data_IF_617495983262
#
_entry.id   IF_617495983262
#
_cell.length_a   1.000
_cell.length_b   1.000
_cell.length_c   1.000
_cell.angle_alpha   90.00
_cell.angle_beta   90.00
_cell.angle_gamma   90.00
#
_symmetry.space_group_name_H-M   'P 1'
#
loop_
_entity.id
_entity.type
_entity.pdbx_description
1 polymer ?
#
# COMPACT_ATOMS: atom_id res chain seq x y z
N UNK A 1 4.56 45.11 -56.93
CA UNK A 1 4.33 44.86 -55.33
C UNK A 1 4.24 43.37 -55.41
N UNK A 2 5.38 42.79 -54.79
CA UNK A 2 5.56 41.40 -54.39
C UNK A 2 4.91 40.88 -53.01
N UNK A 3 3.63 40.47 -52.72
CA UNK A 3 3.60 40.06 -51.32
C UNK A 3 3.92 38.79 -51.38
N UNK A 4 5.14 38.86 -50.01
CA UNK A 4 6.00 38.03 -49.14
C UNK A 4 5.07 37.66 -48.24
N UNK A 5 4.64 35.88 -48.32
CA UNK A 5 3.97 34.96 -47.87
C UNK A 5 5.12 34.53 -46.09
N UNK A 6 5.08 35.07 -45.70
CA UNK A 6 5.94 34.68 -44.59
C UNK A 6 4.96 33.59 -43.81
N UNK A 7 5.40 32.21 -44.07
CA UNK A 7 5.25 30.63 -43.33
C UNK A 7 5.94 30.70 -42.25
N UNK A 8 5.06 30.76 -40.82
CA UNK A 8 5.10 30.43 -39.60
C UNK A 8 5.31 28.93 -39.64
N UNK A 9 6.37 28.24 -38.93
CA UNK A 9 6.25 26.76 -38.54
C UNK A 9 5.67 26.33 -37.45
N UNK A 10 4.81 25.65 -37.59
CA UNK A 10 4.03 25.14 -36.51
C UNK A 10 4.97 23.98 -35.84
N UNK A 11 5.25 24.36 -34.72
CA UNK A 11 5.96 23.60 -33.99
C UNK A 11 5.08 22.80 -33.45
N UNK A 12 5.17 21.52 -33.47
CA UNK A 12 4.45 20.29 -33.28
C UNK A 12 5.11 19.99 -31.87
N UNK A 13 4.28 20.54 -30.81
CA UNK A 13 4.36 20.16 -29.56
C UNK A 13 4.35 18.55 -29.17
N UNK A 14 5.48 17.51 -29.40
CA UNK A 14 5.21 16.24 -29.10
C UNK A 14 5.15 15.98 -27.55
N UNK A 15 4.00 16.32 -26.74
CA UNK A 15 3.73 15.78 -25.36
C UNK A 15 4.34 14.20 -25.49
N UNK A 16 5.26 13.81 -25.09
CA UNK A 16 5.82 12.78 -24.68
C UNK A 16 4.77 12.39 -23.58
N UNK A 17 3.71 11.27 -23.98
CA UNK A 17 2.97 10.70 -22.38
C UNK A 17 4.05 9.89 -21.74
N UNK A 18 4.58 10.20 -20.83
CA UNK A 18 5.75 9.39 -20.31
C UNK A 18 5.01 8.17 -19.27
N UNK A 19 4.81 6.88 -20.06
CA UNK A 19 4.07 5.79 -19.04
C UNK A 19 4.54 5.87 -17.70
N UNK A 20 3.74 6.29 -16.90
CA UNK A 20 4.03 6.19 -15.63
C UNK A 20 5.08 4.75 -15.15
N UNK A 21 6.01 4.63 -14.89
CA UNK A 21 6.81 3.87 -14.18
C UNK A 21 5.82 3.30 -12.82
N UNK A 22 5.82 1.97 -13.16
CA UNK A 22 4.87 0.77 -12.47
C UNK A 22 5.76 1.53 -10.71
N UNK A 23 4.04 1.24 -10.08
CA UNK A 23 4.71 1.84 -8.87
C UNK A 23 5.28 0.68 -8.10
N UNK A 24 5.30 -0.73 -8.36
CA UNK A 24 5.84 -1.40 -7.38
C UNK A 24 6.74 -2.46 -8.06
N UNK A 25 8.10 -2.89 -7.89
CA UNK A 25 8.94 -4.02 -8.54
C UNK A 25 8.68 -5.51 -7.23
N UNK A 26 8.55 -6.00 -7.66
CA UNK A 26 7.61 -7.77 -6.97
C UNK A 26 8.89 -8.59 -7.49
N UNK A 27 9.19 -8.86 -6.18
CA UNK A 27 9.98 -9.87 -5.90
C UNK A 27 9.09 -11.34 -5.31
N UNK A 28 9.87 -12.58 -5.38
CA UNK A 28 9.34 -13.41 -4.69
C UNK A 28 8.27 -13.48 -3.35
N UNK A 29 9.69 -12.80 -2.59
CA UNK A 29 8.31 -12.55 -1.24
C UNK A 29 8.18 -11.09 -0.79
N UNK A 30 8.39 -10.10 -1.86
CA UNK A 30 8.63 -8.34 -1.31
C UNK A 30 8.01 -7.87 -2.82
N UNK A 31 7.38 -6.95 -2.51
CA UNK A 31 6.91 -5.70 -3.68
C UNK A 31 7.88 -4.22 -2.82
N UNK A 32 8.75 -3.88 -3.84
CA UNK A 32 9.17 -2.29 -3.59
C UNK A 32 8.68 -1.35 -4.09
N UNK A 33 8.35 -0.60 -3.45
CA UNK A 33 7.33 1.00 -4.17
C UNK A 33 8.31 1.63 -4.35
N UNK A 34 8.42 2.01 -5.52
CA UNK A 34 9.20 2.90 -6.53
C UNK A 34 9.21 4.46 -5.98
N UNK A 35 8.07 4.99 -5.69
CA UNK A 35 7.89 6.40 -5.25
C UNK A 35 8.21 6.37 -4.04
N UNK A 36 8.11 5.98 -3.04
CA UNK A 36 8.07 5.72 -1.44
C UNK A 36 9.32 5.05 -1.21
N UNK A 37 9.82 4.11 -1.53
CA UNK A 37 11.43 3.36 -1.38
C UNK A 37 10.99 2.29 -0.41
N UNK A 38 9.33 2.05 -0.15
CA UNK A 38 8.94 1.25 1.26
C UNK A 38 8.97 -0.29 0.98
N UNK A 39 9.48 -1.26 1.39
CA UNK A 39 9.47 -2.31 1.05
C UNK A 39 8.40 -3.16 1.55
N UNK A 40 7.59 -3.68 1.06
CA UNK A 40 6.23 -4.49 1.62
C UNK A 40 6.60 -5.74 1.58
N UNK A 41 5.96 -6.44 2.36
CA UNK A 41 5.68 -8.11 2.41
C UNK A 41 4.81 -8.59 0.59
N UNK A 42 4.96 -9.01 0.06
CA UNK A 42 4.53 -9.65 -0.81
C UNK A 42 3.07 -10.13 -0.81
N UNK A 43 3.43 -10.97 0.59
CA UNK A 43 2.06 -11.80 1.01
C UNK A 43 1.69 -10.56 2.08
N UNK A 44 0.28 -9.98 1.76
CA UNK A 44 -0.48 -8.96 2.43
C UNK A 44 -1.27 -9.53 3.55
N UNK A 45 -1.10 -10.74 4.07
CA UNK A 45 -1.78 -11.59 5.22
C UNK A 45 -0.42 -12.63 6.05
N UNK A 46 0.63 -12.15 6.01
CA UNK A 46 1.83 -12.89 6.63
C UNK A 46 1.28 -13.92 7.54
N UNK A 47 0.40 -13.17 8.69
CA UNK A 47 0.11 -13.75 10.02
C UNK A 47 -0.56 -15.34 9.65
N UNK A 48 -1.59 -15.40 7.93
CA UNK A 48 -2.48 -16.68 8.45
C UNK A 48 -3.96 -16.06 8.42
N UNK A 49 -3.89 -15.12 9.34
CA UNK A 49 -5.12 -14.72 10.68
C UNK A 49 -5.19 -13.24 10.92
N UNK A 50 -6.69 -12.88 11.28
CA UNK A 50 -6.29 -11.54 12.22
C UNK A 50 -5.56 -11.86 13.69
N UNK A 51 -4.90 -10.48 13.92
CA UNK A 51 -4.42 -10.50 15.07
C UNK A 51 -4.96 -9.44 15.94
N UNK A 52 -5.12 -9.75 17.57
CA UNK A 52 -4.99 -8.33 18.11
C UNK A 52 -3.78 -7.43 18.36
N UNK A 53 -3.99 -6.08 18.68
CA UNK A 53 -2.77 -5.35 19.21
C UNK A 53 -1.81 -6.23 20.36
N UNK A 54 -2.95 -6.10 20.91
CA UNK A 54 -1.93 -6.37 22.80
C UNK A 54 -2.89 -7.43 22.88
N UNK A 55 -2.02 -8.58 24.11
CA UNK A 55 -2.73 -9.92 24.54
C UNK A 55 -1.89 -10.61 23.93
N UNK A 56 -2.23 -12.46 23.85
CA UNK A 56 -1.80 -13.30 23.87
C UNK A 56 -1.79 -13.44 22.01
N UNK A 57 -0.45 -13.77 21.55
CA UNK A 57 -0.33 -13.66 20.20
C UNK A 57 -1.30 -12.32 18.61
N UNK A 58 -0.50 -11.60 19.76
CA UNK A 58 -0.33 -9.89 18.93
C UNK A 58 0.24 -9.69 17.78
N UNK A 59 0.09 -8.28 17.47
CA UNK A 59 0.98 -7.71 16.44
C UNK A 59 2.33 -7.94 16.94
N UNK A 60 2.80 -7.53 18.02
CA UNK A 60 3.68 -6.90 18.83
C UNK A 60 4.65 -8.37 18.48
N UNK A 61 4.22 -10.04 18.96
CA UNK A 61 4.96 -10.64 18.99
C UNK A 61 5.30 -11.59 17.65
N UNK A 62 4.29 -11.14 16.96
CA UNK A 62 4.14 -11.59 15.30
C UNK A 62 5.34 -10.84 14.85
N UNK A 63 5.70 -9.51 14.79
CA UNK A 63 6.61 -8.95 14.57
C UNK A 63 8.02 -9.21 14.63
N UNK A 64 8.07 -9.24 16.26
CA UNK A 64 9.34 -9.89 16.93
C UNK A 64 9.32 -11.00 16.21
N UNK A 65 8.73 -12.38 16.20
CA UNK A 65 9.08 -13.16 15.37
C UNK A 65 9.47 -13.32 14.06
N UNK A 66 8.87 -12.11 12.84
CA UNK A 66 9.26 -12.01 11.35
C UNK A 66 10.56 -11.55 11.44
N UNK A 67 11.13 -11.11 12.45
CA UNK A 67 12.71 -9.87 12.43
C UNK A 67 13.54 -10.94 12.84
N UNK A 68 13.55 -11.74 13.93
CA UNK A 68 14.19 -12.91 14.25
C UNK A 68 14.04 -14.27 13.01
N UNK A 69 13.50 -14.44 12.32
CA UNK A 69 13.61 -15.19 11.78
C UNK A 69 14.38 -14.62 10.02
N UNK A 70 14.55 -13.31 9.92
CA UNK A 70 14.99 -13.05 8.70
C UNK A 70 14.14 -13.02 7.61
N UNK A 71 13.03 -12.43 8.09
CA UNK A 71 11.91 -12.91 6.68
C UNK A 71 12.15 -11.94 5.36
N UNK A 72 12.40 -12.72 4.01
CA UNK A 72 13.44 -11.83 2.94
C UNK A 72 14.56 -11.85 3.50
N UNK A 73 15.47 -11.95 4.09
CA UNK A 73 16.78 -11.44 4.59
C UNK A 73 16.41 -10.04 5.20
N UNK A 74 15.65 -9.89 5.87
CA UNK A 74 15.21 -8.54 6.63
C UNK A 74 14.68 -8.60 7.76
N UNK A 75 15.40 -7.75 8.95
CA UNK A 75 15.24 -8.01 10.22
C UNK A 75 14.49 -6.58 10.69
N UNK A 76 13.97 -5.37 9.79
CA UNK A 76 13.84 -4.28 10.24
C UNK A 76 11.87 -3.92 10.09
N UNK A 77 11.00 -4.99 9.82
CA UNK A 77 10.29 -5.15 9.23
C UNK A 77 9.36 -4.65 10.71
N UNK A 78 7.77 -3.42 10.33
CA UNK A 78 7.25 -3.10 11.28
C UNK A 78 5.79 -2.96 11.02
N UNK A 79 4.92 -2.91 11.23
CA UNK A 79 3.57 -2.02 11.15
C UNK A 79 3.26 -1.26 10.29
N UNK A 80 3.19 -0.94 9.14
CA UNK A 80 2.68 0.76 8.83
C UNK A 80 2.09 1.22 8.96
N UNK A 81 2.46 2.83 8.89
CA UNK A 81 1.81 4.07 9.64
C UNK A 81 0.42 4.20 9.06
N UNK A 82 -0.58 4.89 9.10
CA UNK A 82 -1.74 5.22 8.94
C UNK A 82 -1.44 5.66 7.52
N UNK A 83 -0.43 6.99 7.19
CA UNK A 83 -0.04 6.99 5.79
C UNK A 83 0.00 6.16 5.49
N UNK A 84 1.41 5.68 5.45
CA UNK A 84 2.11 4.69 4.31
C UNK A 84 0.70 3.71 3.85
N UNK A 85 -0.26 3.39 4.37
CA UNK A 85 -1.54 2.82 4.30
C UNK A 85 -2.62 3.41 3.22
N UNK A 86 -2.77 5.02 3.60
CA UNK A 86 -3.51 5.48 2.63
C UNK A 86 -2.46 5.89 1.24
N UNK A 87 -1.74 6.14 1.40
CA UNK A 87 -0.78 5.80 0.30
C UNK A 87 -0.74 4.37 -0.95
N UNK A 88 -0.97 3.33 -0.32
CA UNK A 88 -1.31 2.50 -0.98
C UNK A 88 -2.78 2.16 -1.21
N UNK A 89 -3.43 3.01 -0.26
CA UNK A 89 -4.72 2.98 -1.17
C UNK A 89 -5.45 3.38 -2.32
N UNK A 90 -4.78 4.96 -1.82
CA UNK A 90 -4.58 5.93 -3.19
C UNK A 90 -4.22 5.36 -4.65
N UNK A 91 -2.83 4.80 -4.55
CA UNK A 91 -2.57 3.86 -5.10
C UNK A 91 -3.38 3.15 -6.06
N UNK A 92 -3.96 1.79 -5.12
CA UNK A 92 -5.16 1.23 -5.48
C UNK A 92 -6.04 2.04 -6.26
N UNK A 93 -6.58 3.11 -5.87
CA UNK A 93 -7.64 3.49 -6.71
C UNK A 93 -7.43 4.30 -7.47
N UNK A 94 -6.11 4.50 -7.69
CA UNK A 94 -5.63 5.08 -9.19
C UNK A 94 -5.56 4.42 -9.95
N UNK A 95 -5.69 3.11 -9.82
CA UNK A 95 -5.66 1.72 -10.67
C UNK A 95 -7.76 1.47 -11.47
N UNK A 96 -8.72 2.80 -11.12
CA UNK A 96 -9.65 2.43 -11.82
C UNK A 96 -10.63 1.94 -9.95
N UNK A 97 -10.73 2.87 -9.27
CA UNK A 97 -11.44 2.57 -8.37
C UNK A 97 -13.33 2.95 -8.80
N UNK A 98 -14.10 2.25 -8.64
CA UNK A 98 -15.47 2.23 -8.68
C UNK A 98 -16.17 1.96 -7.73
N UNK A 99 -16.59 2.81 -6.68
CA UNK A 99 -17.32 1.83 -5.38
C UNK A 99 -18.51 1.20 -5.81
N UNK A 100 -18.91 1.18 -7.18
CA UNK A 100 -20.36 0.38 -7.39
C UNK A 100 -20.25 -0.99 -7.83
N UNK A 101 -18.50 -1.33 -8.14
CA UNK A 101 -18.27 -2.43 -8.74
C UNK A 101 -17.02 -2.89 -7.74
N UNK A 102 -17.25 -3.83 -7.30
CA UNK A 102 -16.40 -4.67 -6.40
C UNK A 102 -15.18 -5.40 -6.92
N UNK A 103 -15.12 -5.66 -8.08
CA UNK A 103 -13.68 -5.69 -9.42
C UNK A 103 -12.96 -4.84 -8.79
N UNK A 104 -13.38 -3.16 -8.77
CA UNK A 104 -12.00 -2.36 -8.68
C UNK A 104 -11.95 -2.33 -7.22
N UNK A 105 -12.28 -2.83 -5.90
CA UNK A 105 -12.16 -2.09 -4.47
C UNK A 105 -10.17 -2.12 -4.75
N UNK A 106 -10.08 -1.57 -3.39
CA UNK A 106 -8.88 -1.60 -3.07
C UNK A 106 -7.97 -3.01 -3.24
N UNK A 107 -8.69 -3.77 -2.21
CA UNK A 107 -7.85 -4.76 -2.34
C UNK A 107 -8.10 -5.59 -3.65
N UNK A 108 -8.95 -5.69 -4.48
CA UNK A 108 -8.67 -6.10 -5.60
C UNK A 108 -7.59 -6.02 -6.74
N UNK A 109 -7.82 -4.78 -6.73
CA UNK A 109 -6.55 -3.60 -7.37
C UNK A 109 -5.10 -4.10 -7.14
N UNK A 110 -5.15 -4.39 -5.62
CA UNK A 110 -3.79 -4.55 -5.19
C UNK A 110 -3.44 -5.97 -5.72
N UNK A 111 -4.82 -7.00 -5.63
CA UNK A 111 -4.25 -8.39 -6.41
C UNK A 111 -3.47 -8.97 -7.84
N UNK A 112 -4.55 -7.27 -8.44
CA UNK A 112 -4.54 -8.04 -10.15
C UNK A 112 -3.03 -7.25 -10.18
N UNK A 113 -2.03 -6.30 -9.19
CA UNK A 113 -0.85 -5.71 -9.74
C UNK A 113 0.24 -6.41 -9.28
N UNK A 114 0.16 -7.79 -8.31
CA UNK A 114 0.85 -8.80 -7.92
C UNK A 114 0.85 -9.16 -6.53
N UNK A 115 0.50 -8.59 -5.78
CA UNK A 115 0.27 -8.52 -4.28
C UNK A 115 -0.56 -10.02 -3.86
N UNK A 116 -0.29 -11.34 -2.81
CA UNK A 116 -0.68 -11.96 -2.49
C UNK A 116 -1.69 -12.00 -1.40
N UNK A 117 -2.79 -12.66 -1.15
CA UNK A 117 -3.78 -12.91 -0.03
C UNK A 117 -3.71 -11.32 0.36
N UNK A 118 -4.17 -10.37 -0.21
CA UNK A 118 -4.70 -9.19 0.51
C UNK A 118 -6.06 -9.66 0.37
N UNK A 119 -6.79 -8.85 1.79
CA UNK A 119 -8.63 -9.11 2.32
C UNK A 119 -9.00 -8.00 2.27
N UNK A 120 -10.25 -8.28 1.85
CA UNK A 120 -11.22 -7.70 1.97
C UNK A 120 -11.91 -7.01 3.44
N UNK A 121 -10.93 -6.98 4.02
CA UNK A 121 -10.93 -6.62 5.47
C UNK A 121 -10.12 -5.05 6.07
N UNK A 122 -10.36 -4.90 7.38
CA UNK A 122 -9.31 -4.06 8.02
C UNK A 122 -7.80 -4.66 8.20
N UNK A 123 -7.02 -3.76 7.92
CA UNK A 123 -5.73 -3.46 8.71
C UNK A 123 -5.01 -2.83 9.38
N UNK A 124 -4.61 -3.46 10.16
CA UNK A 124 -3.84 -2.83 11.27
C UNK A 124 -3.04 -1.57 10.48
N UNK A 125 -2.71 -0.47 11.80
CA UNK A 125 -1.92 0.59 11.51
C UNK A 125 -0.72 0.74 12.44
N UNK A 126 0.73 1.23 12.49
CA UNK A 126 1.09 1.84 13.95
C UNK A 126 0.87 3.21 14.58
N UNK A 127 -0.01 3.96 13.43
CA UNK A 127 -0.83 5.49 14.31
C UNK A 127 -1.43 5.19 15.11
N UNK A 128 -1.33 5.47 16.49
CA UNK A 128 -2.63 5.11 17.56
C UNK A 128 -3.28 6.57 17.67
N UNK A 129 -4.67 6.57 17.82
CA UNK A 129 -5.85 7.87 17.92
C UNK A 129 -5.69 8.03 19.58
N UNK A 130 -6.29 7.15 20.43
CA UNK A 130 -6.27 6.92 21.55
C UNK A 130 -5.79 5.87 22.74
N UNK A 131 -5.43 5.32 24.02
CA UNK A 131 -5.20 4.69 24.56
C UNK A 131 -5.38 3.34 24.43
N UNK A 132 -6.68 3.68 24.07
CA UNK A 132 -7.44 1.94 23.62
C UNK A 132 -7.78 1.80 21.96
N UNK A 133 -7.34 2.76 21.17
CA UNK A 133 -7.78 2.89 19.42
C UNK A 133 -6.58 3.17 19.04
N UNK A 134 -6.30 2.36 17.86
CA UNK A 134 -5.65 2.32 16.87
C UNK A 134 -6.09 2.75 15.70
N UNK A 135 -5.63 3.39 14.59
CA UNK A 135 -6.08 3.56 13.39
C UNK A 135 -5.58 2.00 12.23
N UNK A 136 -6.86 2.04 11.94
CA UNK A 136 -6.72 0.54 10.87
C UNK A 136 -6.97 1.42 9.29
N UNK A 137 -6.70 0.47 8.37
CA UNK A 137 -7.32 0.73 6.98
C UNK A 137 -8.20 -0.53 6.53
N UNK A 138 -9.00 -0.06 5.90
CA UNK A 138 -10.09 -0.86 5.29
C UNK A 138 -9.48 -0.34 4.06
N UNK A 139 -9.48 -2.16 3.34
CA UNK A 139 -9.44 -2.31 1.71
C UNK A 139 -10.31 -2.53 0.78
N UNK A 140 -11.74 -2.48 1.93
CA UNK A 140 -12.57 -3.10 1.16
C UNK A 140 -13.09 -1.57 0.45
N UNK A 141 -13.73 -0.74 1.36
CA UNK A 141 -14.08 0.45 1.36
C UNK A 141 -12.40 1.81 0.43
N UNK A 142 -11.79 1.26 1.10
CA UNK A 142 -10.91 2.00 0.82
C UNK A 142 -10.75 3.47 1.92
N UNK A 143 -11.22 3.30 3.11
CA UNK A 143 -11.50 4.07 4.35
C UNK A 143 -10.61 3.75 5.11
N UNK A 144 -9.75 4.73 6.15
CA UNK A 144 -8.92 4.79 7.12
C UNK A 144 -9.96 4.82 8.39
N UNK A 145 -9.88 4.54 9.88
CA UNK A 145 -10.97 4.55 10.80
C UNK A 145 -10.31 4.22 11.92
N UNK A 146 -10.24 4.62 13.28
CA UNK A 146 -9.97 4.51 14.51
C UNK A 146 -10.80 3.12 15.31
N UNK A 147 -9.78 2.10 15.52
CA UNK A 147 -10.47 0.91 16.09
C UNK A 147 -9.42 0.26 17.29
N UNK A 148 -10.71 -0.18 18.04
CA UNK A 148 -10.53 -0.90 19.30
C UNK A 148 -8.94 -1.68 19.63
N UNK A 149 -8.27 -1.87 20.18
CA UNK A 149 -6.61 -2.64 19.76
C UNK A 149 -7.24 -3.79 20.29
N UNK A 150 -8.43 -4.10 20.84
CA UNK A 150 -9.15 -5.90 21.50
C UNK A 150 -9.61 -6.19 20.64
N UNK A 151 -9.99 -6.26 19.33
CA UNK A 151 -10.47 -6.57 18.28
C UNK A 151 -8.99 -7.06 17.28
N UNK A 152 -9.35 -8.29 16.71
CA UNK A 152 -8.58 -8.40 15.67
C UNK A 152 -8.89 -8.19 14.78
N UNK A 153 -7.89 -7.53 13.53
CA UNK A 153 -7.56 -7.20 12.17
C UNK A 153 -6.56 -7.86 11.40
N UNK A 154 -6.36 -7.47 10.16
CA UNK A 154 -5.44 -8.08 9.46
C UNK A 154 -3.70 -7.51 9.30
N UNK A 155 -2.47 -7.93 9.67
CA UNK A 155 -1.14 -7.06 9.32
C UNK A 155 -0.85 -7.58 7.82
N UNK A 156 -0.15 -6.14 7.88
CA UNK A 156 0.37 -6.34 6.09
C UNK A 156 1.94 -5.56 6.84
N UNK A 157 2.94 -6.49 6.87
CA UNK A 157 4.11 -5.70 7.11
C UNK A 157 5.17 -4.47 6.17
N UNK A 158 5.52 -4.17 6.32
CA UNK A 158 6.38 -2.96 5.54
C UNK A 158 7.70 -2.79 6.34
N UNK A 159 8.59 -2.18 5.25
CA UNK A 159 10.22 -2.06 6.08
C UNK A 159 10.52 -0.64 5.29
N UNK A 160 11.72 -0.88 6.13
CA UNK A 160 12.51 1.19 5.36
C UNK A 160 11.83 2.49 5.73
N UNK A 161 12.33 3.78 5.63
CA UNK A 161 11.40 4.93 5.58
C UNK A 161 10.93 5.45 4.57
N UNK A 162 9.53 6.02 4.35
CA UNK A 162 9.00 6.90 3.64
C UNK A 162 9.65 8.04 3.24
N UNK A 163 10.38 8.18 2.33
CA UNK A 163 10.86 9.13 1.63
C UNK A 163 10.09 10.17 1.25
N UNK A 164 10.02 11.57 1.93
CA UNK A 164 8.80 12.38 1.80
C UNK A 164 8.37 12.62 0.55
#
# INVERSE_FOLDING_TARGET
>A
MKRLLLLLPVMLLLVACSAAKPNFVFLEKTAVDQNTGLTWTRNANMPGRQLIWRGDDNVYEYMKRLNETNYAGYADWRVPSKEEMVKLIEYAKSLGYDQAKMDTWPYQKLRQVGFIDVRDYEYWTSTRQSPTEIWTADLTSGKVAPKQESKPYYLWPVRGNSTR
#
